data_IF_570603150497
#
_entry.id   IF_570603150497
#
_cell.length_a   1.000
_cell.length_b   1.000
_cell.length_c   1.000
_cell.angle_alpha   90.00
_cell.angle_beta   90.00
_cell.angle_gamma   90.00
#
_symmetry.space_group_name_H-M   'P 1'
#
loop_
_entity.id
_entity.type
_entity.pdbx_description
1 polymer ?
#
# COMPACT_ATOMS: atom_id res chain seq x y z
N UNK A 1 -4.14 -19.19 13.43
CA UNK A 1 -5.06 -18.15 12.42
C UNK A 1 -4.45 -16.94 12.41
N UNK A 2 -3.96 -16.86 11.80
CA UNK A 2 -2.97 -15.16 11.41
C UNK A 2 -3.97 -14.37 10.83
N UNK A 3 -4.88 -13.24 11.74
CA UNK A 3 -5.70 -12.74 11.74
C UNK A 3 -5.35 -11.27 10.70
N UNK A 4 -5.65 -11.67 9.60
CA UNK A 4 -4.97 -10.57 8.77
C UNK A 4 -5.58 -9.38 9.06
N UNK A 5 -5.26 -8.32 10.24
CA UNK A 5 -5.70 -7.11 9.85
C UNK A 5 -5.99 -6.68 9.00
N UNK A 6 -6.72 -5.90 8.30
CA UNK A 6 -6.93 -5.09 7.19
C UNK A 6 -6.30 -3.75 7.56
N UNK A 7 -5.33 -3.54 6.73
CA UNK A 7 -4.69 -1.95 7.38
C UNK A 7 -5.27 -1.11 6.23
N UNK A 8 -5.70 -0.51 7.33
CA UNK A 8 -6.66 0.93 7.03
C UNK A 8 -5.54 2.29 6.98
N UNK A 9 -5.72 3.20 5.62
CA UNK A 9 -5.22 4.18 5.36
C UNK A 9 -4.22 5.06 6.40
N UNK A 10 -4.62 4.87 7.85
CA UNK A 10 -4.24 5.30 9.28
C UNK A 10 -3.35 4.13 9.73
N UNK A 11 -2.82 3.42 9.45
CA UNK A 11 -2.14 2.30 9.58
C UNK A 11 -0.56 2.59 9.37
N UNK A 12 -0.42 3.23 8.04
CA UNK A 12 0.69 3.50 7.44
C UNK A 12 0.94 4.96 7.67
N UNK A 13 2.66 5.09 8.76
CA UNK A 13 2.96 6.24 8.53
C UNK A 13 3.30 6.99 7.45
N UNK A 14 3.77 8.48 7.30
CA UNK A 14 4.43 9.17 6.44
C UNK A 14 5.01 8.39 5.57
N UNK A 15 6.40 7.74 6.28
CA UNK A 15 7.76 7.30 5.63
C UNK A 15 7.40 6.07 4.41
N UNK A 16 5.93 5.17 5.19
CA UNK A 16 5.79 4.28 4.36
C UNK A 16 5.17 4.68 2.83
N UNK A 17 3.81 5.33 3.30
CA UNK A 17 3.79 6.60 2.02
C UNK A 17 4.04 6.73 1.42
N UNK A 18 5.70 7.46 1.68
CA UNK A 18 6.31 7.71 0.78
C UNK A 18 6.76 7.26 -0.37
N UNK A 19 7.43 5.98 0.43
CA UNK A 19 8.56 4.98 0.26
C UNK A 19 7.78 4.18 -1.11
N UNK A 20 6.30 3.71 -1.00
CA UNK A 20 5.50 3.61 -1.88
C UNK A 20 5.36 4.11 -2.88
N UNK A 21 5.63 5.42 -3.08
CA UNK A 21 5.11 6.50 -4.09
C UNK A 21 6.44 6.40 -4.50
N UNK A 22 7.42 6.56 -4.28
CA UNK A 22 8.58 6.42 -4.86
C UNK A 22 9.23 5.13 -5.60
N UNK A 23 8.45 3.79 -4.98
CA UNK A 23 8.51 2.62 -5.96
C UNK A 23 7.92 2.59 -7.20
N UNK A 24 6.51 3.30 -6.81
CA UNK A 24 5.97 3.56 -8.15
C UNK A 24 6.19 4.68 -9.33
N UNK A 25 6.95 5.66 -8.56
CA UNK A 25 7.71 6.55 -9.96
C UNK A 25 8.57 6.20 -10.32
N UNK A 26 9.68 5.52 -9.63
CA UNK A 26 10.84 4.32 -10.36
C UNK A 26 10.15 3.50 -11.33
N UNK A 27 8.94 2.91 -11.13
CA UNK A 27 8.33 1.97 -12.43
C UNK A 27 8.73 0.71 -11.50
N UNK A 28 9.23 0.62 -10.35
CA UNK A 28 9.89 -1.01 -9.58
C UNK A 28 8.21 -1.18 -9.56
N UNK A 29 7.08 -0.89 -8.87
CA UNK A 29 5.81 -1.31 -8.89
C UNK A 29 4.92 -0.73 -9.64
N UNK A 30 3.60 -1.42 -10.03
CA UNK A 30 2.54 -0.70 -10.55
C UNK A 30 1.77 -0.28 -9.23
N UNK A 31 0.39 0.99 -9.05
CA UNK A 31 -0.39 1.60 -8.33
C UNK A 31 -1.07 -0.43 -7.33
N UNK A 32 -1.43 -1.09 -8.64
CA UNK A 32 -2.48 -2.11 -8.43
C UNK A 32 -1.70 -3.14 -7.82
N UNK A 33 -0.15 -3.51 -7.93
CA UNK A 33 0.75 -4.45 -7.50
C UNK A 33 1.48 -3.53 -5.85
N UNK A 34 1.39 -2.26 -5.88
CA UNK A 34 1.33 -1.89 -4.39
C UNK A 34 0.15 -2.34 -3.45
N UNK A 35 -0.83 -2.38 -3.82
CA UNK A 35 -2.12 -2.20 -3.91
C UNK A 35 -2.61 -4.05 -2.94
N UNK A 36 -1.66 -4.79 -3.65
CA UNK A 36 -2.00 -6.26 -3.51
C UNK A 36 -0.47 -6.79 -3.02
N UNK A 37 0.92 -6.24 -3.19
CA UNK A 37 1.60 -6.53 -1.90
C UNK A 37 1.66 -5.86 -0.37
N UNK A 38 1.00 -4.45 -0.21
CA UNK A 38 0.62 -3.99 0.82
C UNK A 38 -0.62 -4.03 1.27
N UNK A 39 -1.79 -4.39 0.90
CA UNK A 39 -3.00 -4.53 1.49
C UNK A 39 -3.82 -2.98 1.58
N UNK A 40 -3.30 -2.16 0.30
CA UNK A 40 -3.50 -0.66 -0.03
C UNK A 40 -5.21 -0.68 -0.24
N UNK A 41 -5.83 -0.47 0.41
CA UNK A 41 -7.34 -0.60 -0.13
C UNK A 41 -7.52 1.18 -1.18
N UNK A 42 -8.30 0.19 -2.22
CA UNK A 42 -8.60 1.10 -3.73
C UNK A 42 -9.95 2.32 -3.54
N UNK A 43 -9.65 2.83 -4.90
CA UNK A 43 -10.86 3.87 -4.52
C UNK A 43 -12.35 3.58 -4.34
N UNK A 44 -12.89 2.00 -4.55
CA UNK A 44 -13.89 1.42 -4.86
C UNK A 44 -14.52 0.75 -3.07
N UNK A 45 -13.28 0.92 -2.05
CA UNK A 45 -13.51 0.36 -0.98
C UNK A 45 -13.23 0.92 -0.27
#
# INVERSE_FOLDING_TARGET
>A
METGSKRTQRDYTLAFKLSVVEQVEKGELSYKDAQRRYGIQGRST
#
